data_IF_861332299551
#
_entry.id   IF_861332299551
#
_cell.length_a   1.000
_cell.length_b   1.000
_cell.length_c   1.000
_cell.angle_alpha   90.00
_cell.angle_beta   90.00
_cell.angle_gamma   90.00
#
_symmetry.space_group_name_H-M   'P 1'
#
loop_
_entity.id
_entity.type
_entity.pdbx_description
1 polymer ?
#
# COMPACT_ATOMS: atom_id res chain seq x y z
N UNK A 1 -50.25 6.67 -19.90
CA UNK A 1 -49.96 5.66 -20.86
C UNK A 1 -48.57 5.17 -20.52
N UNK A 2 -48.20 4.39 -19.83
CA UNK A 2 -48.60 2.62 -19.84
C UNK A 2 -47.91 2.15 -21.46
N UNK A 3 -46.72 0.75 -21.04
CA UNK A 3 -47.39 -0.08 -19.68
C UNK A 3 -45.64 -1.53 -20.15
N UNK A 4 -45.24 -1.62 -19.63
CA UNK A 4 -44.74 -2.94 -19.14
C UNK A 4 -44.39 -4.04 -20.42
N UNK A 5 -43.40 -4.69 -20.46
CA UNK A 5 -43.17 -5.97 -19.86
C UNK A 5 -41.70 -6.45 -20.46
N UNK A 6 -41.09 -6.85 -19.83
CA UNK A 6 -40.67 -7.76 -19.03
C UNK A 6 -40.25 -9.51 -19.54
N UNK A 7 -38.80 -10.18 -19.25
CA UNK A 7 -39.23 -11.17 -18.59
C UNK A 7 -37.89 -12.11 -20.13
N UNK A 8 -36.78 -12.97 -19.79
CA UNK A 8 -36.03 -13.59 -18.42
C UNK A 8 -35.41 -14.78 -19.08
N UNK A 9 -33.98 -14.89 -18.19
CA UNK A 9 -33.58 -16.42 -18.52
C UNK A 9 -32.23 -16.07 -17.43
N UNK A 10 -32.01 -16.66 -15.89
CA UNK A 10 -32.11 -17.47 -14.62
C UNK A 10 -31.26 -18.90 -14.99
N UNK A 11 -30.50 -19.07 -14.27
CA UNK A 11 -30.07 -20.67 -14.42
C UNK A 11 -29.11 -20.53 -12.87
N UNK A 12 -29.57 -20.38 -11.08
CA UNK A 12 -29.61 -21.34 -10.14
C UNK A 12 -28.53 -22.52 -10.22
N UNK A 13 -27.82 -22.79 -9.20
CA UNK A 13 -27.65 -23.67 -8.42
C UNK A 13 -27.51 -23.20 -7.00
N UNK A 14 -28.68 -24.26 -6.12
CA UNK A 14 -28.38 -24.18 -4.57
C UNK A 14 -28.42 -25.77 -4.05
N UNK A 15 -27.49 -26.24 -3.26
CA UNK A 15 -27.47 -27.17 -2.51
C UNK A 15 -27.08 -26.98 -1.37
N UNK A 16 -27.14 -26.82 0.18
CA UNK A 16 -28.64 -28.02 0.91
C UNK A 16 -27.54 -28.92 1.72
N UNK A 17 -27.44 -28.93 2.89
CA UNK A 17 -27.79 -30.16 3.67
C UNK A 17 -26.91 -29.69 5.03
N UNK A 18 -28.21 -29.46 6.34
CA UNK A 18 -28.20 -30.29 7.43
C UNK A 18 -27.20 -30.04 8.51
N UNK A 19 -27.49 -29.33 9.53
CA UNK A 19 -27.65 -29.67 10.92
C UNK A 19 -26.69 -29.74 11.50
N UNK A 20 -26.59 -29.97 12.85
CA UNK A 20 -27.55 -29.62 14.56
C UNK A 20 -26.49 -29.35 15.65
N UNK A 21 -26.77 -29.10 16.55
CA UNK A 21 -26.65 -29.40 17.94
C UNK A 21 -25.61 -28.95 18.76
N UNK A 22 -26.18 -27.95 19.63
CA UNK A 22 -26.12 -27.92 20.95
C UNK A 22 -25.12 -27.72 21.69
N UNK A 23 -25.41 -26.79 22.88
CA UNK A 23 -24.83 -26.92 24.08
C UNK A 23 -23.47 -26.81 24.61
N UNK A 24 -23.01 -25.73 25.73
CA UNK A 24 -23.74 -24.77 26.39
C UNK A 24 -22.78 -24.70 27.81
N UNK A 25 -23.26 -23.21 28.06
CA UNK A 25 -23.25 -22.98 29.99
C UNK A 25 -21.40 -22.99 30.12
N UNK A 26 -21.24 -21.12 30.45
CA UNK A 26 -20.51 -21.17 31.32
C UNK A 26 -21.12 -21.53 32.83
N UNK A 27 -21.11 -20.57 34.23
CA UNK A 27 -20.26 -19.70 34.18
C UNK A 27 -19.68 -19.76 36.18
N UNK A 28 -18.62 -18.94 36.68
CA UNK A 28 -18.22 -18.48 37.82
C UNK A 28 -18.24 -19.25 38.68
N UNK A 29 -17.53 -18.76 39.82
CA UNK A 29 -16.66 -17.57 40.52
C UNK A 29 -16.77 -17.77 41.89
N UNK A 30 -16.06 -16.64 42.53
CA UNK A 30 -15.71 -16.32 43.80
C UNK A 30 -14.28 -16.79 44.96
N UNK A 31 -13.87 -15.43 44.92
CA UNK A 31 -12.62 -15.63 46.16
C UNK A 31 -14.09 -15.44 46.53
N UNK A 32 -13.50 -15.35 48.59
CA UNK A 32 -12.50 -14.00 49.03
C UNK A 32 -11.60 -14.30 50.30
N UNK A 33 -11.12 -13.29 50.74
CA UNK A 33 -10.33 -12.63 52.11
C UNK A 33 -10.09 -13.91 53.27
N UNK A 34 -9.09 -13.37 53.82
CA UNK A 34 -8.55 -12.22 54.22
C UNK A 34 -7.12 -12.70 55.70
N UNK A 35 -5.97 -11.88 55.50
CA UNK A 35 -5.81 -11.36 56.87
C UNK A 35 -4.51 -11.57 57.25
N UNK A 36 -3.31 -10.48 57.12
CA UNK A 36 -2.54 -9.52 58.27
C UNK A 36 -1.63 -10.58 59.12
N UNK A 37 -0.35 -10.06 58.34
CA UNK A 37 0.62 -9.96 59.96
C UNK A 37 2.15 -9.63 59.46
N UNK A 38 2.34 -8.39 59.51
CA UNK A 38 3.56 -7.71 59.94
C UNK A 38 4.85 -8.20 59.41
N UNK A 39 5.65 -7.06 59.09
CA UNK A 39 7.59 -6.58 58.95
C UNK A 39 8.46 -7.02 60.03
N UNK A 40 9.58 -6.96 59.74
CA UNK A 40 10.21 -5.82 58.50
C UNK A 40 11.87 -6.00 58.45
N UNK A 41 12.57 -5.83 57.53
CA UNK A 41 13.41 -5.43 56.94
C UNK A 41 14.85 -6.41 56.40
N UNK A 42 15.12 -6.54 55.63
CA UNK A 42 16.43 -6.09 54.74
C UNK A 42 16.54 -6.36 53.49
N UNK A 43 17.61 -5.55 52.72
CA UNK A 43 18.19 -4.80 51.18
C UNK A 43 18.53 -6.14 50.87
N UNK A 44 17.79 -6.35 49.01
CA UNK A 44 18.70 -6.86 47.93
C UNK A 44 17.90 -5.86 47.17
N UNK A 45 18.42 -5.43 46.08
CA UNK A 45 18.23 -4.28 44.91
C UNK A 45 16.66 -5.20 44.21
N UNK A 46 15.98 -4.85 44.31
CA UNK A 46 14.72 -5.45 43.73
C UNK A 46 14.98 -5.09 41.93
N UNK A 47 14.98 -5.92 41.26
CA UNK A 47 14.36 -6.04 39.71
C UNK A 47 12.97 -5.00 39.96
N UNK A 48 12.13 -4.30 39.34
CA UNK A 48 11.08 -3.49 39.52
C UNK A 48 10.59 -4.39 38.59
N UNK A 49 9.36 -5.64 39.47
CA UNK A 49 8.65 -6.08 38.67
C UNK A 49 7.13 -5.41 39.05
N UNK A 50 7.10 -3.82 37.94
CA UNK A 50 5.88 -3.49 37.94
C UNK A 50 4.69 -4.74 37.42
N UNK A 51 4.66 -5.89 37.98
CA UNK A 51 3.45 -6.39 37.61
C UNK A 51 2.18 -5.56 37.29
N UNK A 52 1.96 -4.81 35.61
CA UNK A 52 0.66 -4.38 35.42
C UNK A 52 -0.28 -5.04 35.70
N UNK A 53 -1.28 -3.97 36.26
CA UNK A 53 -2.61 -4.67 36.50
C UNK A 53 -3.23 -5.36 35.21
N UNK A 54 -2.77 -5.28 33.97
CA UNK A 54 -3.05 -6.03 32.66
C UNK A 54 -2.38 -7.41 33.29
N UNK A 55 -3.46 -8.00 33.37
CA UNK A 55 -3.59 -10.26 33.14
C UNK A 55 -2.03 -10.03 32.36
N UNK A 56 -1.29 -11.18 32.83
CA UNK A 56 0.29 -11.40 32.06
C UNK A 56 -0.09 -11.71 30.50
N UNK A 57 0.10 -10.30 30.04
CA UNK A 57 0.33 -10.38 28.36
C UNK A 57 1.58 -11.28 28.00
N UNK A 58 1.28 -12.40 27.31
CA UNK A 58 2.44 -13.12 26.84
C UNK A 58 2.78 -12.42 25.57
N UNK A 59 3.99 -11.47 26.09
CA UNK A 59 4.76 -10.84 25.19
C UNK A 59 5.68 -12.07 24.18
N UNK A 60 5.51 -13.48 24.11
CA UNK A 60 6.08 -14.45 23.50
C UNK A 60 4.95 -15.36 22.11
N UNK A 61 3.54 -14.68 22.78
CA UNK A 61 2.22 -15.26 21.74
C UNK A 61 2.06 -14.11 20.85
N UNK A 62 3.01 -14.24 19.54
CA UNK A 62 2.97 -13.16 18.80
C UNK A 62 1.50 -13.48 17.71
N UNK A 63 0.96 -14.78 17.73
CA UNK A 63 -0.31 -14.79 17.00
C UNK A 63 -1.11 -13.69 18.08
N UNK A 64 -1.34 -14.04 19.06
CA UNK A 64 -2.23 -13.77 19.96
C UNK A 64 -2.19 -12.35 20.09
N UNK A 65 -1.23 -11.74 19.93
CA UNK A 65 -0.46 -10.10 19.42
C UNK A 65 -1.02 -9.55 18.47
N UNK A 66 -0.62 -10.75 17.73
CA UNK A 66 -0.87 -10.05 15.69
C UNK A 66 -2.75 -9.86 16.03
N UNK A 67 -3.44 -10.85 16.62
CA UNK A 67 -4.60 -10.67 16.18
C UNK A 67 -5.34 -10.20 16.89
N UNK A 68 -5.15 -9.42 18.22
CA UNK A 68 -5.51 -8.62 19.55
C UNK A 68 -5.11 -7.03 19.13
N UNK A 69 -3.78 -7.08 18.88
CA UNK A 69 -3.27 -5.53 18.55
C UNK A 69 -3.04 -5.14 16.99
N UNK A 70 -2.20 -5.90 16.25
CA UNK A 70 -1.92 -5.68 14.94
C UNK A 70 -3.07 -5.69 13.86
N UNK A 71 -3.61 -6.98 14.04
CA UNK A 71 -4.69 -7.48 12.82
C UNK A 71 -5.55 -6.02 11.96
N UNK A 72 -6.32 -5.06 12.75
CA UNK A 72 -7.38 -4.56 12.65
C UNK A 72 -6.54 -2.98 11.50
N UNK A 73 -5.31 -2.31 12.61
CA UNK A 73 -4.16 -1.31 11.81
C UNK A 73 -3.84 -1.61 10.79
N UNK A 74 -3.60 -3.33 10.62
CA UNK A 74 -2.63 -3.37 9.18
C UNK A 74 -3.49 -3.20 8.31
N UNK A 75 -4.82 -4.42 8.19
CA UNK A 75 -6.06 -4.54 7.53
C UNK A 75 -6.87 -3.02 6.77
N UNK A 76 -6.84 -2.40 7.95
CA UNK A 76 -7.09 -0.51 7.55
C UNK A 76 -6.55 0.09 6.71
N UNK A 77 -4.78 -0.16 6.69
CA UNK A 77 -4.08 0.85 6.37
C UNK A 77 -3.16 1.91 7.11
N UNK A 78 -3.94 1.59 8.47
CA UNK A 78 -3.46 2.45 9.77
C UNK A 78 -1.92 2.26 9.91
N UNK A 79 -0.86 1.38 9.32
CA UNK A 79 0.14 0.77 9.75
C UNK A 79 1.02 1.38 8.05
N UNK A 80 0.39 1.64 7.08
CA UNK A 80 1.12 1.59 5.82
C UNK A 80 1.71 3.51 6.26
N UNK A 81 1.51 4.18 6.99
CA UNK A 81 2.36 5.33 7.02
C UNK A 81 2.89 5.47 8.61
N UNK A 82 3.73 6.52 8.65
CA UNK A 82 4.21 6.96 9.78
C UNK A 82 2.93 7.92 10.77
N UNK A 83 3.02 7.89 11.79
CA UNK A 83 2.02 8.99 12.41
C UNK A 83 2.43 8.60 14.11
N UNK A 84 2.02 10.41 14.69
CA UNK A 84 2.49 10.19 16.05
C UNK A 84 1.22 10.86 17.01
N UNK A 85 -0.01 11.14 16.22
CA UNK A 85 -1.28 11.21 16.28
C UNK A 85 -1.99 10.70 15.59
N UNK A 86 -3.45 10.48 15.71
CA UNK A 86 -4.46 9.87 14.78
C UNK A 86 -4.89 10.87 14.05
N UNK A 87 -4.43 12.52 14.44
CA UNK A 87 -4.63 13.59 12.95
C UNK A 87 -3.71 13.04 12.04
N UNK A 88 -2.58 12.62 12.11
CA UNK A 88 -1.84 12.43 10.98
C UNK A 88 -1.71 11.41 10.17
N UNK A 89 -3.17 10.29 10.15
CA UNK A 89 -3.45 9.02 9.62
C UNK A 89 -4.12 9.33 8.43
N UNK A 90 -3.95 8.93 7.32
CA UNK A 90 -5.56 9.12 6.14
C UNK A 90 -6.56 8.87 7.12
N UNK A 91 -7.73 9.77 6.51
CA UNK A 91 -8.97 9.66 7.03
C UNK A 91 -9.79 8.33 5.88
N UNK A 92 -9.46 8.07 5.34
CA UNK A 92 -9.81 7.09 4.61
C UNK A 92 -9.07 5.33 5.31
N UNK A 93 -8.13 5.68 5.35
CA UNK A 93 -7.48 4.61 6.99
C UNK A 93 -8.18 4.23 7.90
N UNK A 94 -8.58 5.74 8.73
CA UNK A 94 -9.76 5.53 9.61
C UNK A 94 -10.67 4.80 9.57
N UNK A 95 -11.37 5.26 8.06
CA UNK A 95 -13.06 4.76 7.77
C UNK A 95 -12.68 3.25 7.97
N UNK A 96 -11.73 2.48 6.67
CA UNK A 96 -11.67 1.35 6.74
C UNK A 96 -11.05 1.04 7.94
N UNK A 97 -10.94 1.34 9.29
CA UNK A 97 -10.54 0.39 10.16
C UNK A 97 -11.61 0.60 10.68
N UNK A 98 -12.97 0.65 10.97
CA UNK A 98 -14.04 0.48 10.97
C UNK A 98 -14.57 -0.79 10.31
N UNK A 99 -14.32 -0.43 8.95
CA UNK A 99 -14.56 -1.50 7.91
C UNK A 99 -14.04 -2.76 7.89
N UNK A 100 -12.84 -3.18 8.97
CA UNK A 100 -12.30 -4.12 9.20
C UNK A 100 -12.98 -4.96 9.81
N UNK A 101 -13.30 -4.08 11.05
CA UNK A 101 -14.46 -4.85 11.95
C UNK A 101 -16.16 -4.80 11.68
N UNK A 102 -16.18 -4.28 11.06
CA UNK A 102 -17.72 -4.24 10.12
C UNK A 102 -17.70 -5.65 9.19
N UNK A 103 -16.53 -6.14 8.25
CA UNK A 103 -16.16 -7.00 7.71
C UNK A 103 -16.48 -8.59 8.43
N UNK A 104 -15.63 -8.30 9.53
CA UNK A 104 -15.32 -9.52 10.54
C UNK A 104 -16.66 -9.85 11.17
N UNK A 105 -17.64 -8.94 11.81
CA UNK A 105 -19.08 -8.61 12.35
C UNK A 105 -20.17 -9.58 11.07
N UNK A 106 -19.86 -9.13 9.80
CA UNK A 106 -20.98 -9.71 8.93
C UNK A 106 -20.16 -10.59 7.86
N UNK A 107 -19.37 -11.24 7.93
CA UNK A 107 -19.21 -12.48 7.08
C UNK A 107 -19.74 -12.52 5.90
N UNK A 108 -21.22 -12.57 6.06
CA UNK A 108 -22.24 -13.08 5.03
C UNK A 108 -22.49 -11.89 4.07
N UNK A 109 -21.97 -10.77 4.56
CA UNK A 109 -22.61 -9.08 3.29
C UNK A 109 -21.83 -9.10 2.35
N UNK A 110 -22.31 -8.47 1.31
CA UNK A 110 -21.24 -8.06 0.39
C UNK A 110 -20.74 -6.70 1.06
N UNK A 111 -19.61 -6.56 1.10
CA UNK A 111 -18.51 -5.58 1.47
C UNK A 111 -18.73 -4.14 0.51
N UNK A 112 -19.01 -3.12 1.10
CA UNK A 112 -19.18 -1.41 0.63
C UNK A 112 -20.48 -1.15 0.84
N UNK A 113 -20.79 -0.15 0.73
CA UNK A 113 -21.79 1.30 0.62
C UNK A 113 -21.41 2.58 1.77
N UNK A 114 -22.36 2.47 2.56
CA UNK A 114 -22.30 3.98 3.32
C UNK A 114 -22.60 3.37 4.85
N UNK A 115 -21.38 3.81 5.66
CA UNK A 115 -21.60 3.75 6.65
C UNK A 115 -21.73 4.93 7.78
N UNK A 116 -22.92 4.74 8.42
CA UNK A 116 -23.18 5.95 9.19
C UNK A 116 -22.49 6.29 10.03
N UNK A 117 -22.06 7.82 10.02
CA UNK A 117 -21.41 8.54 10.55
C UNK A 117 -20.69 8.51 11.93
N UNK A 118 -21.65 8.73 12.43
CA UNK A 118 -22.02 8.34 14.13
C UNK A 118 -21.32 7.17 14.85
N UNK A 119 -21.81 6.41 13.85
CA UNK A 119 -21.26 4.57 14.29
C UNK A 119 -20.28 4.80 13.81
N UNK A 120 -19.60 5.13 12.97
CA UNK A 120 -18.30 4.74 12.28
C UNK A 120 -17.09 5.67 13.49
N UNK A 121 -17.72 6.97 13.61
CA UNK A 121 -16.83 7.83 14.69
C UNK A 121 -16.82 7.63 16.31
N UNK A 122 -18.31 6.76 16.60
CA UNK A 122 -17.76 6.41 18.09
C UNK A 122 -17.08 4.92 18.10
N UNK A 123 -17.26 3.94 17.13
CA UNK A 123 -16.40 3.07 17.20
C UNK A 123 -14.91 3.09 17.08
N UNK A 124 -14.02 4.04 16.28
CA UNK A 124 -13.07 4.35 15.75
C UNK A 124 -12.41 5.30 17.30
N UNK A 125 -13.21 6.07 17.82
CA UNK A 125 -12.52 6.91 19.19
C UNK A 125 -12.10 6.21 19.92
N UNK A 126 -13.04 5.15 20.14
CA UNK A 126 -12.55 3.76 21.46
C UNK A 126 -11.00 3.49 20.72
N UNK A 127 -10.39 3.52 19.87
CA UNK A 127 -9.60 2.72 20.14
C UNK A 127 -7.63 3.85 19.94
N UNK A 128 -8.24 4.94 19.16
CA UNK A 128 -7.21 5.87 19.57
C UNK A 128 -7.20 6.72 20.39
N UNK A 129 -5.89 7.56 20.89
CA UNK A 129 -5.57 8.28 22.29
C UNK A 129 -6.05 9.85 22.02
N UNK A 130 -6.70 10.40 20.95
CA UNK A 130 -7.23 11.74 20.24
C UNK A 130 -8.01 11.25 19.42
N UNK A 131 -9.12 12.15 19.51
CA UNK A 131 -10.27 12.20 18.45
C UNK A 131 -10.07 12.07 17.27
N UNK A 132 -10.54 11.22 16.39
CA UNK A 132 -10.01 11.34 14.54
C UNK A 132 -11.17 11.94 13.96
N UNK A 133 -11.96 12.36 14.45
CA UNK A 133 -13.68 12.77 13.88
C UNK A 133 -13.26 13.42 12.73
N UNK A 134 -12.26 14.71 13.35
CA UNK A 134 -11.99 15.75 11.97
C UNK A 134 -11.16 15.21 11.00
N UNK A 135 -10.25 14.26 11.17
CA UNK A 135 -9.06 13.61 10.33
C UNK A 135 -10.40 13.10 9.14
N UNK A 136 -11.15 12.39 9.91
CA UNK A 136 -12.11 11.34 8.97
C UNK A 136 -13.30 12.05 7.80
N UNK A 137 -13.77 13.20 8.93
CA UNK A 137 -14.71 14.08 7.95
C UNK A 137 -14.11 14.98 7.12
N UNK A 138 -12.56 15.57 7.15
CA UNK A 138 -11.67 15.87 6.05
C UNK A 138 -12.00 15.09 4.59
N UNK A 139 -11.81 13.63 4.87
CA UNK A 139 -11.52 12.88 3.76
C UNK A 139 -12.68 12.90 2.66
N UNK A 140 -12.29 12.46 1.43
CA UNK A 140 -13.24 12.87 0.23
C UNK A 140 -14.55 11.69 0.28
N UNK A 141 -14.24 10.18 1.12
CA UNK A 141 -15.16 9.09 1.29
C UNK A 141 -16.59 10.11 2.28
N UNK A 142 -16.26 11.09 2.93
CA UNK A 142 -16.83 11.25 4.02
C UNK A 142 -18.76 12.48 3.42
N UNK A 143 -19.15 12.02 3.19
CA UNK A 143 -21.10 12.19 2.42
C UNK A 143 -21.00 12.94 3.64
N UNK A 144 -21.32 14.85 3.24
CA UNK A 144 -21.99 15.29 4.56
C UNK A 144 -23.61 15.53 4.53
N UNK A 145 -24.26 15.30 2.87
CA UNK A 145 -26.04 14.81 3.27
C UNK A 145 -26.39 13.84 3.58
N UNK A 146 -25.56 12.65 3.39
CA UNK A 146 -25.87 11.52 3.79
C UNK A 146 -25.53 11.40 5.52
N UNK A 147 -24.76 12.07 5.54
CA UNK A 147 -24.15 11.81 7.34
C UNK A 147 -23.29 10.42 7.30
N UNK A 148 -22.44 10.69 6.38
CA UNK A 148 -22.08 8.80 6.09
C UNK A 148 -20.76 8.77 5.28
N UNK A 149 -19.91 7.38 5.42
CA UNK A 149 -18.39 7.67 4.80
C UNK A 149 -19.10 6.00 3.92
N UNK A 150 -18.46 6.42 2.89
CA UNK A 150 -18.58 5.51 1.71
C UNK A 150 -17.47 4.94 2.03
N UNK A 151 -17.75 3.18 1.77
CA UNK A 151 -16.92 1.91 2.00
C UNK A 151 -16.54 1.81 0.85
N UNK A 152 -15.46 0.92 0.27
CA UNK A 152 -15.46 0.76 -0.86
C UNK A 152 -14.92 -0.73 -0.81
N UNK A 153 -14.88 -1.27 0.60
CA UNK A 153 -14.55 -2.88 0.52
C UNK A 153 -12.78 -2.49 0.72
N UNK A 154 -12.16 -3.32 1.84
CA UNK A 154 -10.71 -3.97 1.86
C UNK A 154 -9.74 -3.97 0.57
N UNK A 155 -8.36 -3.14 0.69
CA UNK A 155 -7.14 -3.76 0.02
C UNK A 155 -6.47 -4.72 0.49
N UNK A 156 -5.41 -4.91 -0.59
CA UNK A 156 -4.44 -5.93 0.14
C UNK A 156 -4.73 -7.35 -0.10
N UNK A 157 -3.51 -8.33 -0.45
CA UNK A 157 -3.50 -9.36 -0.43
C UNK A 157 -2.37 -9.98 1.11
N UNK A 158 -1.53 -8.86 1.28
CA UNK A 158 -0.46 -9.01 2.23
C UNK A 158 -0.81 -9.65 3.29
N UNK A 159 0.23 -10.13 4.16
CA UNK A 159 -0.11 -10.78 5.33
C UNK A 159 0.91 -9.95 6.29
N UNK A 160 0.46 -10.00 7.69
CA UNK A 160 1.30 -9.10 8.94
C UNK A 160 1.31 -10.00 10.02
N UNK A 161 2.73 -9.64 10.37
CA UNK A 161 2.79 -10.82 12.00
C UNK A 161 3.59 -9.99 12.89
N UNK A 162 3.43 -10.16 14.29
CA UNK A 162 4.35 -9.81 15.12
C UNK A 162 5.09 -10.57 15.15
N UNK A 163 6.99 -9.73 14.99
CA UNK A 163 8.31 -11.05 15.75
C UNK A 163 8.79 -10.45 16.82
N UNK A 164 8.34 -9.39 17.28
CA UNK A 164 8.55 -8.80 18.49
C UNK A 164 7.64 -7.82 19.72
N UNK A 165 7.91 -8.57 20.60
CA UNK A 165 7.35 -7.09 22.16
C UNK A 165 7.63 -7.16 23.04
N UNK A 166 7.48 -5.15 23.57
CA UNK A 166 8.06 -5.01 24.53
C UNK A 166 7.18 -4.03 25.11
N UNK A 167 7.42 -4.52 26.86
CA UNK A 167 5.95 -3.72 27.67
C UNK A 167 6.90 -2.59 28.53
N UNK A 168 6.51 -1.37 28.53
CA UNK A 168 7.37 -0.66 29.13
C UNK A 168 5.81 0.14 30.27
N UNK A 169 5.98 0.08 31.21
CA UNK A 169 4.95 0.30 32.32
C UNK A 169 3.79 -0.05 32.07
N UNK A 170 2.74 0.56 30.82
CA UNK A 170 1.33 0.49 29.97
C UNK A 170 1.39 0.58 28.58
N UNK A 171 2.48 0.55 28.31
CA UNK A 171 2.90 1.08 26.85
C UNK A 171 3.40 -0.09 26.55
N UNK A 172 2.29 -1.12 25.55
CA UNK A 172 2.96 -2.40 24.87
C UNK A 172 3.74 -1.96 23.11
N UNK A 173 4.58 -2.09 23.08
CA UNK A 173 5.21 -2.01 21.47
C UNK A 173 5.60 -3.65 20.84
N UNK A 174 5.00 -3.43 19.92
CA UNK A 174 5.31 -4.41 19.39
C UNK A 174 6.02 -4.20 17.82
N UNK A 175 7.08 -4.59 17.43
CA UNK A 175 7.53 -4.68 16.19
C UNK A 175 6.69 -5.60 15.51
N UNK A 176 6.61 -5.84 14.45
CA UNK A 176 5.53 -6.67 13.39
C UNK A 176 6.75 -6.72 12.18
N UNK A 177 6.51 -7.82 10.86
CA UNK A 177 6.46 -7.63 9.86
C UNK A 177 5.77 -7.75 8.62
N UNK A 178 5.94 -7.60 7.57
CA UNK A 178 4.88 -7.31 6.11
C UNK A 178 5.69 -8.63 5.20
N UNK A 179 4.70 -9.44 4.56
CA UNK A 179 4.96 -10.76 4.00
C UNK A 179 4.26 -10.45 2.54
N UNK A 180 4.88 -10.59 1.60
CA UNK A 180 4.41 -10.20 0.15
C UNK A 180 3.32 -11.41 -0.12
N UNK A 181 1.74 -10.69 -0.80
CA UNK A 181 0.88 -11.71 -1.39
C UNK A 181 1.75 -12.83 -2.35
N UNK A 182 2.44 -12.56 -3.02
CA UNK A 182 3.26 -13.43 -4.00
C UNK A 182 3.90 -14.85 -3.70
N UNK A 183 4.59 -14.85 -2.38
CA UNK A 183 4.95 -16.02 -1.97
C UNK A 183 5.07 -16.37 -0.10
N UNK A 184 4.19 -15.05 0.76
CA UNK A 184 3.84 -15.19 2.25
C UNK A 184 5.01 -15.63 2.81
N UNK A 185 6.18 -14.94 2.47
CA UNK A 185 7.68 -15.49 2.96
C UNK A 185 8.67 -14.26 2.53
N UNK A 186 8.76 -13.45 1.75
CA UNK A 186 9.88 -12.04 1.52
C UNK A 186 8.77 -10.79 2.29
N UNK A 187 9.75 -10.68 3.30
CA UNK A 187 9.40 -9.27 3.98
C UNK A 187 9.44 -8.10 3.25
N UNK A 188 8.15 -7.23 2.82
CA UNK A 188 8.44 -6.45 2.39
C UNK A 188 8.23 -5.15 2.53
N UNK A 189 8.14 -5.15 4.06
CA UNK A 189 8.02 -4.01 5.41
C UNK A 189 7.76 -4.49 6.95
N UNK A 190 8.47 -3.68 7.48
CA UNK A 190 8.42 -3.82 8.81
C UNK A 190 8.16 -2.46 9.50
N UNK A 191 7.64 -2.63 10.82
CA UNK A 191 7.33 -1.51 11.72
C UNK A 191 7.25 -1.92 13.19
N UNK A 192 6.96 -0.63 13.56
CA UNK A 192 6.96 -0.63 15.33
C UNK A 192 4.89 -0.22 15.38
N UNK A 193 4.30 -0.55 16.28
CA UNK A 193 3.35 -0.43 17.01
C UNK A 193 3.40 0.24 18.54
N UNK A 194 3.18 1.26 18.40
CA UNK A 194 2.72 1.51 19.92
C UNK A 194 1.37 1.43 20.69
N UNK A 195 0.66 1.11 21.63
CA UNK A 195 -0.06 0.54 22.58
C UNK A 195 -0.21 1.00 23.27
N UNK A 196 -1.45 1.87 24.11
CA UNK A 196 -1.45 2.17 25.69
C UNK A 196 -2.54 0.84 26.01
N UNK A 197 -2.40 0.66 27.53
CA UNK A 197 -3.22 -0.49 27.50
C UNK A 197 -3.87 0.34 29.27
N UNK A 198 -5.20 -0.14 29.23
CA UNK A 198 -5.79 0.40 30.09
C UNK A 198 -6.47 -0.73 31.17
N UNK A 199 -5.89 0.04 32.54
CA UNK A 199 -6.48 -0.94 33.65
C UNK A 199 -7.89 -1.29 33.22
N UNK A 200 -8.98 -1.23 32.78
CA UNK A 200 -10.13 -1.80 32.18
C UNK A 200 -9.69 -2.84 31.41
N UNK A 201 -8.67 -3.24 30.76
CA UNK A 201 -8.38 -4.12 29.92
C UNK A 201 -8.51 -3.78 28.14
N UNK A 202 -8.98 -2.27 28.11
CA UNK A 202 -9.09 -2.04 26.90
C UNK A 202 -7.70 -1.52 26.32
N UNK A 203 -7.63 -1.36 25.31
CA UNK A 203 -6.10 -0.22 24.82
C UNK A 203 -6.58 0.52 23.50
N UNK A 204 -5.66 1.65 23.43
CA UNK A 204 -5.32 2.19 22.73
C UNK A 204 -4.30 2.62 21.59
N UNK A 205 -3.81 2.83 20.28
CA UNK A 205 -2.86 2.83 19.42
C UNK A 205 -2.43 4.29 19.95
N UNK A 206 -1.27 4.87 20.02
CA UNK A 206 -0.37 5.91 20.48
C UNK A 206 0.11 6.21 19.14
N UNK A 207 0.98 5.78 18.63
CA UNK A 207 1.97 5.94 17.30
C UNK A 207 2.47 4.86 16.69
N UNK A 208 2.62 5.20 15.27
CA UNK A 208 3.37 3.81 14.16
C UNK A 208 4.40 4.45 13.64
N UNK A 209 5.51 3.72 13.38
CA UNK A 209 6.40 3.79 12.83
C UNK A 209 6.51 2.81 11.72
N UNK A 210 6.67 3.25 10.69
CA UNK A 210 7.20 2.02 8.94
C UNK A 210 8.58 1.94 9.16
N UNK A 211 9.31 1.00 8.75
CA UNK A 211 10.59 0.52 8.58
C UNK A 211 10.41 0.03 7.01
N UNK A 212 10.97 0.41 6.02
CA UNK A 212 11.33 -0.72 4.97
C UNK A 212 12.48 -1.00 5.13
N UNK A 213 12.46 -2.36 4.19
CA UNK A 213 14.02 -3.11 3.89
C UNK A 213 14.75 -2.24 3.52
N UNK A 214 16.69 -2.29 4.14
CA UNK A 214 17.37 -1.94 3.54
C UNK A 214 17.70 -2.75 2.24
N UNK A 215 18.04 -1.76 1.35
CA UNK A 215 18.58 -2.50 0.16
C UNK A 215 20.01 -2.52 0.40
N UNK A 216 20.66 -3.87 0.51
CA UNK A 216 21.93 -3.85 0.55
C UNK A 216 22.75 -3.98 -1.36
N UNK A 217 23.65 -3.09 -1.68
CA UNK A 217 24.09 -3.12 -2.65
C UNK A 217 25.72 -3.08 -2.56
N UNK A 218 25.77 -3.56 -4.12
CA UNK A 218 27.55 -3.12 -4.34
C UNK A 218 28.00 -2.37 -4.92
N UNK A 219 27.23 -2.26 -5.65
CA UNK A 219 27.31 -0.50 -6.81
C UNK A 219 27.92 0.55 -5.58
N UNK A 220 28.30 1.84 -6.47
CA UNK A 220 28.70 2.83 -5.60
C UNK A 220 27.28 3.85 -5.85
N UNK A 221 27.62 4.97 -5.37
CA UNK A 221 26.47 6.15 -5.27
C UNK A 221 26.54 6.66 -7.04
N UNK A 222 27.60 6.94 -7.25
CA UNK A 222 27.75 7.19 -9.10
C UNK A 222 27.26 6.29 -9.95
N UNK A 223 27.24 5.22 -9.71
CA UNK A 223 26.69 3.85 -10.63
C UNK A 223 25.39 3.78 -10.54
N UNK A 224 24.89 4.31 -9.35
CA UNK A 224 23.18 4.31 -9.01
C UNK A 224 22.69 5.89 -9.09
N UNK A 225 23.33 6.27 -9.48
CA UNK A 225 22.76 7.95 -10.07
C UNK A 225 23.21 7.82 -11.75
N UNK A 226 23.64 6.93 -12.52
CA UNK A 226 24.11 6.62 -13.52
C UNK A 226 22.79 5.83 -14.25
N UNK A 227 22.51 5.14 -13.32
CA UNK A 227 21.48 3.88 -13.76
C UNK A 227 20.00 5.24 -13.63
N UNK A 228 20.08 6.09 -12.27
CA UNK A 228 18.62 6.40 -12.12
C UNK A 228 18.69 7.33 -13.83
N UNK A 229 19.31 8.10 -14.06
CA UNK A 229 19.31 8.86 -15.05
C UNK A 229 19.32 8.00 -16.81
N UNK A 230 20.07 6.93 -16.58
CA UNK A 230 19.61 6.38 -17.88
C UNK A 230 18.61 5.63 -18.45
N UNK A 231 18.24 4.91 -16.90
CA UNK A 231 17.10 3.95 -17.39
C UNK A 231 15.52 4.32 -16.08
N UNK A 232 15.74 4.84 -15.76
CA UNK A 232 14.91 4.93 -14.92
C UNK A 232 13.92 6.54 -14.80
N UNK A 233 14.41 7.52 -14.85
CA UNK A 233 13.91 8.68 -15.09
C UNK A 233 13.39 8.59 -16.46
N UNK A 234 13.51 8.49 -17.61
CA UNK A 234 13.09 7.96 -18.65
C UNK A 234 11.21 7.26 -18.63
N UNK A 235 11.35 6.51 -17.22
CA UNK A 235 10.25 5.48 -17.22
C UNK A 235 8.94 6.66 -16.61
N UNK A 236 9.62 7.44 -15.38
CA UNK A 236 8.94 8.15 -14.27
C UNK A 236 8.00 9.33 -15.07
N UNK A 237 8.15 9.81 -16.11
CA UNK A 237 7.50 10.77 -16.52
C UNK A 237 5.77 10.49 -17.03
N UNK A 238 5.69 9.37 -17.34
CA UNK A 238 4.27 8.69 -18.18
C UNK A 238 3.58 7.72 -16.39
N UNK A 239 4.24 7.96 -15.33
CA UNK A 239 3.66 7.08 -14.12
C UNK A 239 3.28 5.89 -14.58
N UNK A 240 2.91 5.93 -15.47
CA UNK A 240 2.08 4.70 -16.06
C UNK A 240 2.90 3.13 -16.06
N UNK A 241 4.04 3.61 -16.23
CA UNK A 241 5.25 2.51 -16.74
C UNK A 241 5.85 1.98 -15.67
N UNK A 242 6.02 2.96 -14.54
CA UNK A 242 6.81 2.46 -13.20
C UNK A 242 5.27 2.14 -11.95
N UNK A 243 4.12 2.94 -12.45
CA UNK A 243 2.97 2.36 -11.04
C UNK A 243 2.50 0.87 -11.52
N UNK A 244 2.50 -0.02 -12.40
CA UNK A 244 2.40 -1.31 -12.56
C UNK A 244 3.07 -1.89 -12.79
N UNK A 245 3.00 -3.52 -12.39
CA UNK A 245 3.97 -5.19 -13.21
C UNK A 245 3.57 -4.96 -14.35
N UNK A 246 4.38 -5.22 -15.54
CA UNK A 246 4.55 -5.51 -16.76
C UNK A 246 5.62 -6.38 -17.36
N UNK A 247 5.25 -7.95 -17.26
CA UNK A 247 6.07 -8.73 -17.01
C UNK A 247 7.10 -9.11 -19.02
N UNK A 248 6.63 -8.55 -19.74
CA UNK A 248 6.85 -8.14 -21.20
C UNK A 248 6.49 -6.78 -21.96
N UNK A 249 7.30 -6.29 -22.86
CA UNK A 249 6.65 -5.02 -23.57
C UNK A 249 5.38 -5.72 -24.37
N UNK A 250 4.59 -6.49 -24.57
CA UNK A 250 3.60 -6.91 -25.32
C UNK A 250 2.18 -7.03 -23.78
N UNK A 251 2.55 -6.80 -22.79
CA UNK A 251 1.64 -6.10 -21.75
C UNK A 251 1.83 -4.63 -21.85
N UNK A 252 1.91 -4.03 -22.47
CA UNK A 252 1.89 -2.24 -22.83
C UNK A 252 0.89 -1.81 -23.43
N UNK A 253 0.26 -1.02 -23.53
CA UNK A 253 -0.82 -0.68 -24.40
C UNK A 253 0.58 0.56 -25.64
N UNK A 254 -0.29 0.51 -26.55
CA UNK A 254 0.35 1.89 -27.95
C UNK A 254 0.02 3.10 -27.02
N UNK A 255 -0.91 3.65 -26.36
CA UNK A 255 -1.27 4.75 -25.82
C UNK A 255 -0.07 4.74 -24.62
N UNK A 256 0.50 3.79 -23.65
CA UNK A 256 1.65 4.02 -22.77
C UNK A 256 2.35 4.78 -23.27
N UNK A 257 2.81 3.51 -24.65
CA UNK A 257 4.26 4.00 -25.36
C UNK A 257 4.31 5.17 -25.72
N UNK A 258 3.36 5.61 -26.28
CA UNK A 258 2.72 6.98 -26.98
C UNK A 258 3.11 8.35 -25.73
N UNK A 259 2.69 7.90 -24.39
CA UNK A 259 2.63 8.98 -23.58
C UNK A 259 4.29 8.76 -23.11
N UNK A 260 4.80 8.05 -23.01
CA UNK A 260 6.02 8.08 -22.82
C UNK A 260 7.00 8.54 -24.08
N UNK A 261 7.16 8.49 -25.24
CA UNK A 261 7.46 9.33 -25.71
C UNK A 261 6.94 10.59 -25.74
N UNK A 262 5.98 11.43 -25.33
CA UNK A 262 5.52 12.50 -25.15
C UNK A 262 5.98 13.46 -23.92
N UNK A 263 5.70 12.66 -22.80
CA UNK A 263 6.59 13.12 -21.42
C UNK A 263 7.98 13.41 -21.55
N UNK A 264 8.56 12.82 -22.14
CA UNK A 264 10.41 12.67 -22.21
C UNK A 264 10.53 13.77 -23.12
N UNK A 265 9.50 14.34 -24.13
CA UNK A 265 10.29 15.50 -24.99
C UNK A 265 11.34 14.67 -26.05
N UNK A 266 11.38 13.31 -26.15
CA UNK A 266 12.11 12.82 -27.62
C UNK A 266 12.19 13.57 -28.77
N UNK A 267 11.14 14.49 -28.85
CA UNK A 267 10.89 14.97 -30.25
C UNK A 267 11.32 16.57 -30.16
N UNK A 268 11.71 16.77 -29.01
CA UNK A 268 11.87 18.28 -28.71
C UNK A 268 10.72 19.38 -29.15
N UNK A 269 10.08 19.03 -29.36
CA UNK A 269 8.95 19.79 -28.96
C UNK A 269 8.78 21.29 -28.53
N UNK A 270 8.29 22.30 -28.63
CA UNK A 270 8.35 23.76 -27.88
C UNK A 270 7.67 23.21 -26.18
N UNK A 271 8.21 24.05 -25.42
CA UNK A 271 7.90 23.69 -23.96
C UNK A 271 7.19 25.05 -23.52
N UNK A 272 5.56 24.88 -22.86
CA UNK A 272 5.63 26.14 -22.30
C UNK A 272 6.49 26.86 -21.16
N UNK A 273 5.76 27.96 -20.32
CA UNK A 273 6.41 28.73 -19.45
C UNK A 273 6.48 27.65 -18.09
N UNK A 274 5.75 26.83 -18.05
CA UNK A 274 6.01 25.27 -16.96
C UNK A 274 6.84 24.10 -17.34
N UNK A 275 7.30 24.21 -18.23
CA UNK A 275 8.23 23.38 -19.08
C UNK A 275 7.33 21.75 -19.31
N UNK A 276 6.04 22.46 -19.63
CA UNK A 276 5.09 20.94 -20.13
C UNK A 276 4.56 21.48 -21.40
N UNK A 277 4.71 20.65 -22.51
CA UNK A 277 3.92 20.41 -23.79
C UNK A 277 2.66 21.33 -23.73
N UNK A 278 2.51 22.36 -24.36
CA UNK A 278 1.00 22.92 -24.79
C UNK A 278 0.20 21.58 -25.41
N UNK A 279 -0.91 21.49 -24.45
CA UNK A 279 -1.18 20.26 -24.88
C UNK A 279 -1.87 19.94 -26.81
N UNK A 280 -1.80 19.00 -26.77
CA UNK A 280 -2.16 18.38 -28.43
C UNK A 280 -1.65 18.82 -29.72
N UNK A 281 0.20 18.73 -29.47
CA UNK A 281 0.42 18.77 -30.81
C UNK A 281 1.25 18.01 -31.45
N UNK A 282 0.60 17.71 -32.43
CA UNK A 282 0.65 17.02 -33.92
C UNK A 282 1.95 16.32 -34.12
N UNK A 283 2.31 15.28 -33.98
CA UNK A 283 3.84 15.17 -34.28
C UNK A 283 3.71 14.06 -35.73
N UNK A 284 4.93 13.67 -36.43
CA UNK A 284 4.36 12.83 -37.81
C UNK A 284 4.72 11.32 -37.26
N UNK A 285 4.03 10.47 -37.65
CA UNK A 285 4.19 9.15 -37.48
C UNK A 285 5.26 8.54 -37.04
N UNK A 286 6.28 8.13 -38.29
CA UNK A 286 7.42 7.97 -38.17
C UNK A 286 8.46 8.54 -37.43
N UNK A 287 8.08 9.60 -37.13
CA UNK A 287 9.30 10.23 -36.09
C UNK A 287 8.38 9.81 -34.70
N UNK A 288 7.13 9.65 -34.38
CA UNK A 288 7.15 9.52 -32.70
C UNK A 288 7.47 7.74 -32.91
N UNK A 289 7.19 7.07 -33.97
CA UNK A 289 7.55 5.61 -33.98
C UNK A 289 8.72 4.66 -33.67
N UNK A 290 9.50 6.28 -34.67
CA UNK A 290 11.11 6.07 -34.40
C UNK A 290 11.90 6.69 -33.09
N UNK A 291 11.23 7.35 -32.34
CA UNK A 291 11.38 7.31 -30.91
C UNK A 291 11.19 6.46 -29.65
N UNK A 292 9.91 5.68 -30.11
CA UNK A 292 9.63 4.78 -29.27
C UNK A 292 10.26 3.44 -29.30
N UNK A 293 10.49 2.91 -30.65
CA UNK A 293 11.08 1.85 -30.98
C UNK A 293 12.36 1.85 -31.04
N UNK A 294 13.22 3.05 -30.52
CA UNK A 294 14.50 3.08 -29.94
C UNK A 294 15.08 2.66 -28.44
N UNK A 295 13.70 2.63 -27.72
CA UNK A 295 13.82 1.80 -26.15
C UNK A 295 12.59 0.50 -25.83
N UNK A 296 11.77 0.46 -26.84
CA UNK A 296 10.90 -0.66 -27.07
C UNK A 296 10.60 -1.98 -28.03
N UNK A 297 11.15 -2.56 -28.09
CA UNK A 297 11.34 -3.73 -29.07
C UNK A 297 9.07 -4.14 -29.58
N UNK A 298 9.20 -2.61 -30.18
CA UNK A 298 7.51 -2.91 -31.18
C UNK A 298 7.61 -2.46 -32.71
N UNK A 299 6.53 -3.28 -33.10
CA UNK A 299 6.70 -2.18 -34.81
C UNK A 299 5.43 -0.71 -34.78
N UNK A 300 5.78 -0.28 -35.43
CA UNK A 300 4.40 0.68 -36.30
C UNK A 300 3.46 0.26 -36.23
N UNK A 301 2.96 -0.97 -36.84
CA UNK A 301 1.68 -1.09 -36.79
C UNK A 301 1.23 -1.77 -35.48
N UNK A 302 1.80 -1.53 -34.31
CA UNK A 302 1.29 -2.00 -33.08
C UNK A 302 0.88 -0.34 -32.45
N UNK A 303 1.81 0.44 -32.74
CA UNK A 303 1.76 2.10 -32.55
C UNK A 303 0.84 2.73 -32.74
N UNK A 304 0.38 2.34 -34.10
CA UNK A 304 -1.07 2.92 -35.22
C UNK A 304 -2.15 2.52 -33.99
N UNK A 305 -1.94 0.99 -33.29
CA UNK A 305 -3.51 1.30 -32.34
C UNK A 305 -3.66 2.03 -31.69
N UNK A 306 -2.82 3.08 -31.43
CA UNK A 306 -3.17 4.00 -30.22
C UNK A 306 -4.29 4.82 -30.63
N UNK A 307 -4.84 5.25 -29.43
CA UNK A 307 -6.03 6.30 -29.82
C UNK A 307 -5.64 8.10 -29.88
N UNK A 308 -4.29 7.99 -29.57
CA UNK A 308 -3.31 8.91 -29.73
C UNK A 308 -3.49 9.44 -31.79
N UNK A 309 -3.48 8.47 -32.67
CA UNK A 309 -3.12 7.87 -33.64
C UNK A 309 -4.05 8.43 -35.11
N UNK A 310 -3.76 9.37 -35.62
CA UNK A 310 -4.79 9.82 -36.74
C UNK A 310 -4.19 9.38 -38.17
N UNK A 311 -4.95 8.02 -38.44
CA UNK A 311 -4.48 7.68 -40.09
C UNK A 311 -5.06 8.52 -41.09
N UNK A 312 -5.88 9.33 -41.14
CA UNK A 312 -5.74 10.76 -41.92
C UNK A 312 -4.68 11.96 -42.25
N UNK A 313 -4.20 12.23 -41.00
CA UNK A 313 -2.88 12.77 -40.88
C UNK A 313 -1.27 11.70 -41.03
N UNK A 314 -1.47 10.75 -40.76
CA UNK A 314 -0.29 10.04 -40.36
C UNK A 314 0.58 10.44 -39.57
N UNK A 315 0.11 11.07 -38.36
CA UNK A 315 0.25 11.77 -37.23
C UNK A 315 -0.34 11.21 -36.16
N UNK A 316 0.37 11.51 -34.83
CA UNK A 316 -0.11 11.23 -33.82
C UNK A 316 -0.76 12.71 -32.63
N UNK A 317 -1.55 12.88 -31.81
CA UNK A 317 -1.94 13.94 -31.51
C UNK A 317 -1.40 13.52 -29.71
N UNK A 318 -0.32 14.16 -29.70
CA UNK A 318 0.27 13.79 -28.28
C UNK A 318 0.14 13.80 -27.27
N UNK A 319 -0.14 13.57 -25.70
CA UNK A 319 -0.69 13.66 -24.56
C UNK A 319 0.58 14.67 -23.88
N UNK A 320 0.11 15.72 -23.27
CA UNK A 320 0.26 16.95 -22.49
C UNK A 320 0.05 17.01 -21.07
N UNK A 321 0.76 17.40 -19.93
CA UNK A 321 0.59 17.75 -18.50
C UNK A 321 1.53 16.93 -18.27
N UNK A 322 1.48 17.35 -16.82
CA UNK A 322 2.38 16.61 -15.49
C UNK A 322 2.52 15.11 -15.75
N UNK A 323 4.04 14.79 -15.64
CA UNK A 323 4.42 13.23 -14.89
C UNK A 323 4.07 13.69 -13.67
N UNK A 324 3.68 12.76 -12.62
CA UNK A 324 3.72 12.65 -11.23
C UNK A 324 5.03 12.75 -10.62
N UNK A 325 5.25 13.57 -9.56
CA UNK A 325 6.07 13.35 -8.52
C UNK A 325 6.52 12.31 -8.03
N UNK A 326 6.57 11.44 -8.02
CA UNK A 326 6.98 10.16 -7.36
C UNK A 326 9.14 9.58 -7.93
N UNK A 327 10.22 9.70 -7.40
CA UNK A 327 10.95 9.43 -7.50
C UNK A 327 11.09 8.31 -7.70
N UNK A 328 11.27 7.54 -8.40
CA UNK A 328 12.05 6.17 -8.67
C UNK A 328 13.46 6.24 -8.99
N UNK A 329 14.41 5.43 -8.35
CA UNK A 329 15.84 5.56 -8.69
C UNK A 329 16.33 3.85 -8.50
N UNK A 330 17.62 4.22 -8.83
CA UNK A 330 18.27 2.76 -8.99
C UNK A 330 18.97 2.49 -7.22
N UNK A 331 19.03 1.03 -7.00
CA UNK A 331 19.67 0.74 -5.54
C UNK A 331 20.19 -0.32 -5.52
N UNK A 332 20.28 -0.98 -6.59
CA UNK A 332 21.25 -2.29 -7.02
C UNK A 332 20.95 -2.15 -8.73
N UNK A 333 22.42 -3.16 -9.17
CA UNK A 333 22.35 -4.17 -10.67
C UNK A 333 23.26 -5.08 -10.18
N UNK A 334 22.90 -5.88 -11.41
CA UNK A 334 22.90 -7.38 -11.87
C UNK A 334 22.99 -7.61 -13.03
N UNK A 335 24.26 -8.33 -13.32
CA UNK A 335 24.53 -8.79 -15.13
C UNK A 335 23.62 -9.97 -14.82
N UNK A 336 22.93 -10.75 -15.93
CA UNK A 336 22.13 -12.46 -16.21
C UNK A 336 21.58 -12.65 -17.27
N UNK A 337 22.23 -13.21 -17.99
CA UNK A 337 22.19 -14.15 -19.09
C UNK A 337 22.36 -12.78 -20.08
N UNK A 338 22.81 -12.13 -19.86
CA UNK A 338 23.68 -10.99 -20.87
C UNK A 338 22.43 -9.00 -21.05
N UNK A 339 21.57 -9.73 -20.14
CA UNK A 339 20.59 -8.14 -19.43
C UNK A 339 21.03 -7.51 -18.41
N UNK A 340 21.15 -6.37 -18.37
CA UNK A 340 20.94 -5.48 -16.82
C UNK A 340 19.88 -5.41 -15.93
N UNK A 341 19.94 -6.00 -15.06
CA UNK A 341 18.77 -6.15 -13.76
C UNK A 341 19.26 -4.78 -12.96
N UNK A 342 18.29 -4.14 -13.13
CA UNK A 342 17.93 -2.95 -11.90
C UNK A 342 17.26 -3.26 -11.08
N UNK A 343 17.40 -3.12 -9.42
CA UNK A 343 16.97 -2.67 -8.42
C UNK A 343 16.52 -1.50 -8.31
N UNK A 344 14.71 -0.88 -8.54
CA UNK A 344 14.53 0.17 -8.57
C UNK A 344 13.67 0.27 -7.11
N UNK A 345 13.68 1.73 -6.72
CA UNK A 345 12.74 1.71 -5.59
C UNK A 345 12.23 3.41 -5.14
N UNK A 346 10.75 3.18 -4.95
CA UNK A 346 10.02 4.56 -4.71
C UNK A 346 10.54 5.20 -3.06
N UNK A 347 10.96 6.51 -3.67
CA UNK A 347 11.74 7.34 -2.43
C UNK A 347 10.71 8.57 -2.22
N UNK A 348 9.71 8.34 -1.36
CA UNK A 348 8.82 10.11 -0.88
C UNK A 348 10.13 11.09 -0.46
N UNK A 349 9.42 12.18 -0.28
CA UNK A 349 10.28 13.55 0.49
C UNK A 349 10.95 12.99 2.01
N UNK A 350 10.05 12.15 2.71
CA UNK A 350 10.58 11.52 3.91
C UNK A 350 10.95 10.38 4.01
N UNK A 351 11.06 9.83 3.15
CA UNK A 351 11.94 8.04 3.15
C UNK A 351 13.44 8.57 3.68
N UNK A 352 13.70 7.46 4.51
CA UNK A 352 15.26 7.08 4.12
C UNK A 352 15.65 6.71 2.79
N UNK A 353 17.11 7.00 2.23
CA UNK A 353 17.66 7.14 0.80
C UNK A 353 17.65 5.59 0.55
N UNK A 354 17.99 4.59 1.55
CA UNK A 354 18.34 3.35 1.36
C UNK A 354 17.23 1.99 1.77
N UNK A 355 16.06 2.99 1.77
CA UNK A 355 14.54 2.20 2.47
C UNK A 355 13.64 2.75 1.43
N UNK A 356 13.50 2.24 0.69
CA UNK A 356 12.47 2.51 -0.66
C UNK A 356 11.41 1.74 -0.09
N UNK A 357 10.05 2.76 -0.21
CA UNK A 357 8.62 2.14 -0.13
C UNK A 357 8.08 1.46 -1.07
N UNK A 358 8.38 0.62 -1.86
CA UNK A 358 8.54 0.18 -2.98
C UNK A 358 9.59 -0.29 -3.77
N UNK A 359 9.87 -1.71 -3.61
CA UNK A 359 10.91 -2.36 -5.05
C UNK A 359 10.42 -2.63 -6.29
N UNK A 360 11.25 -2.61 -7.14
CA UNK A 360 10.68 -3.34 -8.78
C UNK A 360 12.33 -3.46 -9.28
N UNK A 361 11.87 -4.40 -9.94
CA UNK A 361 12.98 -5.01 -10.76
C UNK A 361 13.03 -4.39 -12.42
N UNK A 362 13.69 -3.74 -12.80
CA UNK A 362 13.64 -3.29 -14.08
C UNK A 362 14.52 -4.49 -14.74
N UNK A 363 14.46 -4.68 -15.78
CA UNK A 363 15.06 -5.38 -16.76
C UNK A 363 15.26 -4.91 -17.80
N UNK A 364 16.43 -4.83 -18.73
CA UNK A 364 17.06 -4.01 -19.69
C UNK A 364 18.02 -5.11 -20.69
N UNK A 365 17.76 -4.63 -21.60
CA UNK A 365 18.71 -5.42 -22.58
C UNK A 365 19.30 -4.80 -23.74
N UNK A 366 20.74 -4.79 -23.17
CA UNK A 366 21.74 -4.01 -23.94
C UNK A 366 21.63 -4.32 -25.44
N UNK A 367 21.54 -2.76 -26.46
CA UNK A 367 21.79 -3.49 -27.73
C UNK A 367 23.31 -2.87 -28.43
N UNK A 368 24.17 -3.58 -29.50
CA UNK A 368 25.43 -3.56 -30.11
C UNK A 368 25.71 -2.08 -29.95
N UNK A 369 24.64 -1.54 -30.82
CA UNK A 369 25.59 -0.26 -30.88
C UNK A 369 25.22 0.89 -29.55
N UNK A 370 25.34 0.35 -28.66
CA UNK A 370 25.15 1.14 -27.09
C UNK A 370 24.26 2.28 -26.50
N UNK A 371 23.02 1.40 -27.23
CA UNK A 371 21.40 1.48 -26.77
C UNK A 371 21.06 0.33 -25.88
N UNK A 372 19.56 0.71 -25.60
CA UNK A 372 18.92 -0.40 -25.12
C UNK A 372 17.58 -0.69 -25.43
N UNK A 373 17.12 -1.69 -24.62
CA UNK A 373 15.38 -1.81 -25.30
C UNK A 373 15.15 -2.40 -23.44
N UNK A 374 13.59 -1.88 -23.12
CA UNK A 374 13.30 -1.64 -22.05
C UNK A 374 12.65 -3.40 -22.12
N UNK A 375 12.76 -4.58 -21.06
CA UNK A 375 12.27 -5.82 -21.33
C UNK A 375 10.62 -5.92 -20.36
N UNK A 376 10.95 -6.00 -19.40
CA UNK A 376 10.38 -6.07 -17.97
C UNK A 376 10.27 -4.85 -17.11
N UNK A 377 9.24 -4.80 -16.21
CA UNK A 377 9.35 -3.72 -15.13
C UNK A 377 8.29 -4.77 -13.90
N UNK A 378 8.61 -5.19 -13.07
CA UNK A 378 7.72 -6.14 -11.87
C UNK A 378 7.66 -5.40 -10.93
N UNK A 379 6.72 -5.23 -10.28
CA UNK A 379 6.94 -4.63 -8.71
C UNK A 379 7.65 -5.78 -7.88
N UNK A 380 8.03 -5.91 -6.74
CA UNK A 380 8.09 -6.61 -6.10
C UNK A 380 7.28 -6.32 -4.89
N UNK A 381 6.23 -7.45 -4.86
CA UNK A 381 5.54 -7.87 -3.65
C UNK A 381 5.87 -8.53 -2.86
#
# INVERSE_FOLDING_TARGET
MDQISLKIRRGFCTALCCAAILAGCAPQGGAPAASAGTAPVEAAGAASSAASAHGAIDLTDYNALTDIYLRQPFYSGVTAQNWDTPRDIDGGALVDFYGVYWTKEHPDEQSGGFFPAAEAEAYVRQFFTADPTETMRAHARYDAEQDAYEFTGLGGGASGRVVGAALNGDVLTLDYEVYSAADDRTVIRSGALAVALREDGGFQYMSHRVRYPKIETSATQERLDELTETYIKPLNPNGALVSRTWASVSELTADELIGFCAFNNFLELPRDFEGLYEQGPVAPAAEVEAAVTRYFAVDAAFLKTSQFYDAAADAYALPGGFGGGWTTRAFDERERDGFLIITTGVIGPDDEPDRPSRTATLTVAPQPDGGFWYESFIING
#
